data_IF_204505022893
#
_entry.id   IF_204505022893
#
_cell.length_a   1.000
_cell.length_b   1.000
_cell.length_c   1.000
_cell.angle_alpha   90.00
_cell.angle_beta   90.00
_cell.angle_gamma   90.00
#
_symmetry.space_group_name_H-M   'P 1'
#
loop_
_entity.id
_entity.type
_entity.pdbx_description
1 polymer ?
#
# COMPACT_ATOMS: atom_id res chain seq x y z
N UNK A 1 3.76 25.14 6.08
CA UNK A 1 4.95 24.69 6.50
C UNK A 1 5.33 23.59 6.16
N UNK A 2 4.48 22.83 6.94
CA UNK A 2 4.82 21.07 7.01
C UNK A 2 4.93 20.60 6.09
N UNK A 3 3.97 20.57 4.84
CA UNK A 3 3.82 20.26 3.71
C UNK A 3 5.07 20.21 3.32
N UNK A 4 6.07 21.32 3.28
CA UNK A 4 7.40 21.69 2.06
C UNK A 4 8.22 21.43 3.14
N UNK A 5 8.24 20.50 4.34
CA UNK A 5 9.02 19.87 5.20
C UNK A 5 9.28 18.44 4.67
N UNK A 6 7.85 17.85 4.93
CA UNK A 6 7.70 16.91 4.35
C UNK A 6 7.79 16.22 2.73
N UNK A 7 7.82 17.32 1.72
CA UNK A 7 8.17 17.28 0.35
C UNK A 7 9.83 17.29 0.24
N UNK A 8 10.27 18.22 1.19
CA UNK A 8 11.84 17.97 1.06
C UNK A 8 12.78 17.15 1.75
N UNK A 9 12.12 16.24 2.62
CA UNK A 9 12.79 14.84 3.19
C UNK A 9 12.11 13.73 2.35
N UNK A 10 11.16 13.53 1.44
CA UNK A 10 11.04 12.50 0.50
C UNK A 10 11.86 13.04 -0.73
N UNK A 11 11.68 13.91 -1.11
CA UNK A 11 13.05 14.73 -2.36
C UNK A 11 14.04 13.81 -1.80
N UNK A 12 14.70 14.29 -0.85
CA UNK A 12 15.90 13.75 -0.41
C UNK A 12 16.01 12.16 -0.47
N UNK A 13 15.00 11.28 0.68
CA UNK A 13 15.15 9.89 0.20
C UNK A 13 14.87 9.51 -0.85
N UNK A 14 14.33 9.97 -1.98
CA UNK A 14 14.05 8.99 -3.23
C UNK A 14 15.30 10.01 -4.22
N UNK A 15 16.23 10.96 -3.68
CA UNK A 15 17.22 11.47 -4.65
C UNK A 15 18.40 10.17 -5.17
N UNK A 16 18.72 9.20 -4.51
CA UNK A 16 19.45 8.03 -4.33
C UNK A 16 19.17 7.36 -4.96
N UNK A 17 17.86 6.57 -5.25
CA UNK A 17 17.27 5.48 -5.95
C UNK A 17 17.04 6.22 -7.42
N UNK A 18 17.11 7.80 -7.96
CA UNK A 18 16.45 8.15 -8.82
C UNK A 18 18.06 8.16 -10.08
N UNK A 19 19.13 8.45 -9.50
CA UNK A 19 20.42 8.46 -10.54
C UNK A 19 20.53 6.98 -10.60
N UNK A 20 20.32 5.87 -10.00
CA UNK A 20 20.41 4.73 -10.81
C UNK A 20 19.27 3.90 -11.36
N UNK A 21 18.24 4.41 -11.04
CA UNK A 21 17.02 4.19 -12.13
C UNK A 21 16.95 4.44 -13.29
N UNK A 22 17.59 5.29 -13.33
CA UNK A 22 17.90 6.85 -14.79
C UNK A 22 18.37 5.92 -16.27
N UNK A 23 18.84 5.02 -15.74
CA UNK A 23 19.22 3.50 -17.17
C UNK A 23 18.56 2.52 -17.24
N UNK A 24 17.10 2.47 -16.55
CA UNK A 24 15.85 1.65 -16.82
C UNK A 24 14.89 1.74 -17.11
N UNK A 25 14.30 1.19 -18.50
CA UNK A 25 12.94 1.53 -18.16
C UNK A 25 11.95 1.89 -17.79
N UNK A 26 11.04 2.21 -17.57
CA UNK A 26 10.00 2.90 -16.87
C UNK A 26 9.08 1.36 -15.83
N UNK A 27 9.42 0.37 -16.68
CA UNK A 27 8.77 -1.40 -16.33
C UNK A 27 9.86 -1.95 -15.92
N UNK A 28 10.70 -1.97 -16.26
CA UNK A 28 12.32 -2.36 -15.25
C UNK A 28 12.91 -1.55 -14.30
N UNK A 29 12.83 -0.26 -13.72
CA UNK A 29 12.62 0.70 -12.70
C UNK A 29 11.26 -0.08 -11.62
N UNK A 30 10.33 -0.44 -11.92
CA UNK A 30 9.10 -0.78 -10.91
C UNK A 30 9.19 -1.80 -10.91
N UNK A 31 9.77 -3.15 -11.84
CA UNK A 31 10.26 -4.50 -11.38
C UNK A 31 11.46 -4.51 -10.35
N UNK A 32 12.45 -4.01 -10.43
CA UNK A 32 13.33 -3.80 -9.16
C UNK A 32 13.15 -3.70 -8.52
N UNK A 33 12.21 -1.96 -7.87
CA UNK A 33 11.71 -1.55 -7.00
C UNK A 33 10.71 -2.22 -6.06
N UNK A 34 10.07 -3.26 -6.91
CA UNK A 34 9.29 -4.02 -5.93
C UNK A 34 9.95 -5.43 -5.50
N UNK A 35 10.53 -5.78 -6.73
CA UNK A 35 11.56 -6.95 -5.96
C UNK A 35 12.36 -6.79 -4.76
N UNK A 36 13.01 -5.72 -4.48
CA UNK A 36 14.36 -5.35 -3.69
C UNK A 36 12.64 -4.86 -2.96
N UNK A 37 12.24 -3.90 -2.57
CA UNK A 37 11.01 -4.31 -1.30
C UNK A 37 10.78 -5.39 -0.76
N UNK A 38 10.58 -6.41 -1.70
CA UNK A 38 9.95 -7.79 -0.94
C UNK A 38 11.08 -8.40 -0.39
N UNK A 39 12.20 -7.95 -1.15
CA UNK A 39 13.66 -8.65 -0.23
C UNK A 39 13.72 -7.79 0.98
N UNK A 40 14.11 -6.98 1.09
CA UNK A 40 14.23 -6.33 2.26
C UNK A 40 12.94 -6.47 3.33
N UNK A 41 11.81 -6.61 2.82
CA UNK A 41 10.49 -7.00 3.53
C UNK A 41 10.67 -8.29 4.19
N UNK A 42 11.43 -8.97 3.47
CA UNK A 42 11.48 -10.95 3.66
C UNK A 42 12.70 -10.76 4.99
N UNK A 43 13.74 -9.99 4.33
CA UNK A 43 14.52 -10.28 5.69
C UNK A 43 14.23 -9.82 6.89
N UNK A 44 13.63 -8.30 6.92
CA UNK A 44 12.60 -7.62 7.78
C UNK A 44 12.03 -8.67 9.02
N UNK A 45 10.94 -9.39 8.04
CA UNK A 45 9.75 -9.93 8.82
C UNK A 45 10.46 -11.30 9.27
N UNK A 46 11.46 -12.05 8.44
CA UNK A 46 12.40 -13.30 9.29
C UNK A 46 13.55 -13.04 10.26
N UNK A 47 13.59 -11.36 10.64
CA UNK A 47 14.50 -10.66 11.48
C UNK A 47 13.82 -10.86 12.56
N UNK A 48 12.26 -10.62 12.94
CA UNK A 48 11.82 -10.06 13.83
C UNK A 48 10.95 -11.46 14.05
N UNK A 49 11.27 -12.77 13.59
CA UNK A 49 10.39 -14.03 13.92
C UNK A 49 11.25 -14.90 14.09
N UNK A 50 12.42 -14.36 14.31
CA UNK A 50 13.60 -15.32 14.19
C UNK A 50 13.94 -17.04 14.51
N UNK A 51 13.00 -17.77 14.64
CA UNK A 51 13.10 -18.81 14.92
C UNK A 51 11.81 -19.86 14.93
N UNK A 52 10.62 -19.12 14.45
CA UNK A 52 9.46 -19.38 13.98
C UNK A 52 9.05 -19.15 13.05
N UNK A 53 9.48 -18.33 11.65
CA UNK A 53 9.23 -18.71 10.41
C UNK A 53 10.39 -19.55 9.42
N UNK A 54 10.39 -20.07 8.52
CA UNK A 54 11.38 -20.14 7.49
C UNK A 54 11.97 -18.93 6.91
N UNK A 55 12.79 -18.54 6.47
CA UNK A 55 12.92 -17.43 5.27
C UNK A 55 12.11 -17.95 4.11
N UNK A 56 11.80 -18.78 3.39
CA UNK A 56 11.14 -19.22 2.35
C UNK A 56 9.35 -18.32 2.49
N UNK A 57 9.11 -18.36 4.04
CA UNK A 57 7.57 -18.44 4.35
C UNK A 57 7.47 -16.77 4.64
N UNK A 58 8.52 -16.30 5.02
CA UNK A 58 9.11 -14.54 4.86
C UNK A 58 8.84 -14.22 3.82
N UNK A 59 9.67 -14.92 2.79
CA UNK A 59 9.11 -14.11 1.54
C UNK A 59 8.43 -14.22 1.22
N UNK A 60 7.27 -15.50 0.74
CA UNK A 60 6.03 -15.89 0.67
C UNK A 60 5.31 -14.83 1.19
N UNK A 61 5.38 -14.73 2.24
CA UNK A 61 4.47 -13.32 3.52
C UNK A 61 4.72 -12.03 2.83
N UNK A 62 6.15 -11.82 2.56
CA UNK A 62 6.27 -9.77 2.41
C UNK A 62 5.64 -10.07 0.55
N UNK A 63 6.05 -11.10 -0.52
CA UNK A 63 5.74 -11.20 -1.75
C UNK A 63 4.20 -10.96 -1.47
N UNK A 64 3.51 -11.86 -1.03
CA UNK A 64 2.04 -11.83 -0.91
C UNK A 64 1.43 -10.58 -0.37
N UNK A 65 2.09 -9.77 0.54
CA UNK A 65 1.71 -8.73 1.17
C UNK A 65 1.96 -7.20 0.56
N UNK A 66 3.23 -7.35 -0.35
CA UNK A 66 3.70 -5.87 -1.52
C UNK A 66 3.10 -6.43 -2.87
N UNK A 67 2.19 -7.73 -3.45
CA UNK A 67 1.68 -7.70 -4.01
C UNK A 67 0.22 -7.63 -3.70
N UNK A 68 -0.67 -7.78 -2.49
CA UNK A 68 -1.75 -7.58 -2.07
C UNK A 68 -2.33 -8.91 -2.42
N UNK A 69 -1.99 -9.89 -2.23
CA UNK A 69 -2.75 -11.46 -2.59
C UNK A 69 -3.53 -11.89 -1.65
N UNK A 70 -3.05 -11.75 -0.36
CA UNK A 70 -3.49 -12.22 0.13
C UNK A 70 -3.65 -13.81 1.03
N UNK A 71 -2.45 -14.25 0.28
CA UNK A 71 -2.06 -15.70 0.40
C UNK A 71 -1.02 -15.54 1.78
N UNK A 72 -1.34 -16.79 2.70
CA UNK A 72 -0.23 -17.01 3.82
C UNK A 72 0.01 -18.21 4.09
N UNK A 73 1.69 -18.71 4.19
CA UNK A 73 1.40 -20.32 4.48
C UNK A 73 1.28 -20.89 6.03
N UNK A 74 1.45 -19.65 6.76
CA UNK A 74 0.84 -19.47 8.02
C UNK A 74 0.19 -18.71 8.74
N UNK A 75 -0.52 -18.70 9.38
CA UNK A 75 -1.57 -17.67 9.87
C UNK A 75 -0.86 -16.54 10.66
N UNK A 76 -1.35 -15.35 10.39
CA UNK A 76 -0.94 -14.17 11.20
C UNK A 76 -1.22 -13.98 12.10
N UNK A 77 -2.14 -14.31 12.91
CA UNK A 77 -2.61 -14.60 14.06
C UNK A 77 -1.20 -15.07 15.03
N UNK A 78 -0.39 -15.94 14.65
CA UNK A 78 0.92 -16.66 15.36
C UNK A 78 1.74 -15.86 15.32
N UNK A 79 2.16 -14.86 14.52
CA UNK A 79 2.43 -14.51 14.56
C UNK A 79 2.84 -13.00 15.20
N UNK A 80 4.17 -12.21 15.59
CA UNK A 80 4.17 -11.16 16.83
C UNK A 80 3.11 -10.17 16.53
N UNK A 81 3.09 -9.31 17.16
CA UNK A 81 2.49 -8.10 17.04
C UNK A 81 3.11 -7.14 16.01
N UNK A 82 4.42 -7.10 16.08
CA UNK A 82 5.55 -6.02 15.81
C UNK A 82 5.48 -6.86 13.75
N UNK A 83 5.46 -8.06 13.78
CA UNK A 83 5.19 -8.73 12.38
C UNK A 83 3.98 -8.45 11.49
N UNK A 84 2.76 -8.53 12.64
CA UNK A 84 1.17 -7.83 11.79
C UNK A 84 1.44 -5.90 11.43
N UNK A 85 2.20 -5.70 12.29
CA UNK A 85 2.26 -4.29 12.01
C UNK A 85 3.67 -4.36 10.61
N UNK A 86 4.06 -4.90 10.40
CA UNK A 86 5.18 -4.97 9.52
C UNK A 86 4.31 -5.31 8.10
N UNK A 87 3.23 -6.28 8.25
CA UNK A 87 2.61 -6.75 7.15
C UNK A 87 1.84 -5.69 6.78
N UNK A 88 0.98 -5.26 7.81
CA UNK A 88 0.14 -3.77 7.08
C UNK A 88 1.17 -2.79 6.37
N UNK A 89 2.23 -2.63 7.00
CA UNK A 89 3.11 -1.16 6.03
C UNK A 89 2.85 -1.74 4.68
N UNK A 90 3.41 -2.96 4.78
CA UNK A 90 3.54 -3.86 3.35
C UNK A 90 2.42 -3.53 2.41
N UNK A 91 1.53 -4.06 2.74
CA UNK A 91 -0.32 -4.03 2.58
C UNK A 91 -0.35 -1.99 1.85
N UNK A 92 0.05 -1.62 2.85
CA UNK A 92 -0.28 0.33 2.77
C UNK A 92 0.90 0.20 0.65
N UNK A 93 1.98 0.17 1.04
CA UNK A 93 3.08 0.18 0.51
C UNK A 93 2.98 -0.64 -1.41
N UNK A 94 2.37 -1.65 -1.18
CA UNK A 94 1.45 -2.60 -2.26
C UNK A 94 0.54 -1.86 -2.76
N UNK A 95 -0.77 -1.71 -2.44
CA UNK A 95 -1.89 -1.28 -2.60
C UNK A 95 -1.86 0.27 -3.47
N UNK A 96 -0.45 1.36 -2.90
CA UNK A 96 0.25 2.45 -3.07
C UNK A 96 0.42 2.81 -4.46
N UNK A 97 1.64 1.05 -4.58
CA UNK A 97 2.58 0.96 -5.78
C UNK A 97 1.54 0.32 -6.79
N UNK A 98 0.41 -0.44 -6.47
CA UNK A 98 -0.41 -0.50 -8.05
C UNK A 98 -1.08 0.70 -8.47
N UNK A 99 -1.71 1.34 -7.62
CA UNK A 99 -2.43 2.72 -8.14
C UNK A 99 -1.49 3.55 -8.90
N UNK A 100 -0.63 3.83 -8.35
CA UNK A 100 0.77 4.25 -9.15
C UNK A 100 0.76 4.06 -10.12
N UNK A 101 0.96 2.87 -10.71
CA UNK A 101 1.29 2.18 -11.89
C UNK A 101 0.15 2.16 -12.97
N UNK A 102 -1.09 2.06 -12.40
CA UNK A 102 -2.18 2.42 -13.21
C UNK A 102 -1.91 3.94 -13.52
N UNK A 103 -2.29 4.50 -12.82
CA UNK A 103 -1.69 6.14 -12.85
C UNK A 103 -0.59 6.24 -14.18
N UNK A 104 0.25 5.89 -13.88
CA UNK A 104 1.59 5.61 -15.29
C UNK A 104 0.84 5.29 -16.83
N UNK A 105 0.73 4.16 -16.25
CA UNK A 105 -0.20 3.41 -17.66
C UNK A 105 -1.21 4.21 -18.25
N UNK A 106 -2.40 5.16 -17.38
CA UNK A 106 -2.97 5.47 -18.03
C UNK A 106 -2.37 6.80 -18.59
N UNK A 107 -1.84 7.63 -17.98
CA UNK A 107 -0.93 8.57 -19.03
C UNK A 107 0.04 8.22 -19.80
N UNK A 108 0.47 7.29 -19.88
CA UNK A 108 1.32 6.58 -21.32
C UNK A 108 -0.06 6.06 -22.22
N UNK A 109 -1.05 5.68 -22.07
CA UNK A 109 -2.09 5.43 -22.86
C UNK A 109 -2.88 6.53 -23.51
N UNK A 110 -3.11 8.09 -22.91
CA UNK A 110 -3.76 8.75 -22.76
C UNK A 110 -2.83 9.76 -24.02
N UNK A 111 -1.69 9.93 -23.48
CA UNK A 111 -0.65 10.53 -24.41
C UNK A 111 -0.41 9.86 -26.11
N UNK A 112 -0.93 8.45 -25.77
CA UNK A 112 -1.06 7.44 -27.66
C UNK A 112 -2.41 7.84 -28.00
N UNK A 113 -3.10 7.85 -27.29
CA UNK A 113 -4.56 8.09 -28.12
C UNK A 113 -5.31 9.61 -28.58
N UNK A 114 -4.70 10.67 -27.64
CA UNK A 114 -5.11 12.03 -28.34
C UNK A 114 -4.45 12.58 -29.18
N UNK A 115 -4.84 12.84 -29.69
CA UNK A 115 -5.32 14.17 -30.97
C UNK A 115 -6.15 15.16 -30.72
N UNK A 116 -6.62 15.31 -29.27
CA UNK A 116 -7.55 16.45 -28.50
C UNK A 116 -6.89 17.26 -27.97
N UNK A 117 -6.66 18.42 -28.00
CA UNK A 117 -5.41 19.46 -27.67
C UNK A 117 -5.96 19.86 -26.11
N UNK A 118 -6.99 19.45 -25.29
CA UNK A 118 -7.13 19.45 -23.96
C UNK A 118 -6.47 18.70 -22.76
N UNK A 119 -7.06 17.33 -23.43
CA UNK A 119 -6.21 16.19 -23.00
C UNK A 119 -4.67 16.17 -23.08
N UNK A 120 -4.09 16.21 -24.67
CA UNK A 120 -2.94 16.62 -24.91
C UNK A 120 -2.09 17.49 -24.15
N UNK A 121 -2.71 18.39 -23.50
CA UNK A 121 -2.56 19.38 -22.66
C UNK A 121 -1.83 19.50 -21.50
N UNK A 122 -2.68 18.26 -20.97
CA UNK A 122 -2.58 17.62 -19.69
C UNK A 122 -2.03 16.59 -19.70
N UNK A 123 -2.06 15.64 -20.74
CA UNK A 123 -0.48 14.71 -20.79
C UNK A 123 0.82 15.07 -21.35
N UNK A 124 1.07 16.26 -21.83
CA UNK A 124 2.14 17.31 -22.25
C UNK A 124 2.46 18.17 -21.07
N UNK A 125 1.77 18.81 -19.97
CA UNK A 125 1.77 19.38 -18.79
C UNK A 125 2.35 18.45 -17.81
N UNK A 126 2.05 16.59 -18.48
CA UNK A 126 2.54 15.96 -17.11
C UNK A 126 3.82 15.34 -17.80
N UNK A 127 4.21 14.77 -19.19
CA UNK A 127 5.47 14.43 -20.05
C UNK A 127 6.31 15.44 -20.56
N UNK A 128 5.87 16.65 -21.42
CA UNK A 128 6.75 17.38 -21.85
C UNK A 128 7.65 18.30 -21.06
N UNK A 129 8.70 18.64 -21.60
CA UNK A 129 9.86 18.49 -20.95
C UNK A 129 10.64 19.39 -20.59
N UNK A 130 10.29 20.84 -21.35
CA UNK A 130 10.99 21.76 -21.91
C UNK A 130 10.77 23.43 -20.64
N UNK A 131 9.78 23.32 -19.93
CA UNK A 131 9.16 24.54 -18.64
C UNK A 131 9.72 23.94 -17.78
N UNK A 132 10.46 24.50 -16.78
CA UNK A 132 10.82 24.45 -14.96
C UNK A 132 10.24 22.63 -14.78
N UNK A 133 11.25 21.93 -15.19
CA UNK A 133 11.33 20.27 -14.25
C UNK A 133 11.61 20.17 -12.80
N UNK A 134 11.18 21.70 -11.52
CA UNK A 134 10.89 21.67 -10.63
C UNK A 134 9.44 22.08 -10.05
N UNK A 135 8.95 22.25 -11.30
CA UNK A 135 7.55 22.66 -11.05
C UNK A 135 6.51 21.50 -11.32
N UNK A 136 7.09 20.47 -12.34
CA UNK A 136 6.43 19.58 -12.85
C UNK A 136 6.71 18.10 -11.66
N UNK A 137 7.64 17.83 -11.17
CA UNK A 137 7.45 17.06 -9.79
C UNK A 137 6.96 17.02 -8.91
N UNK A 138 6.93 18.59 -8.69
CA UNK A 138 5.98 18.97 -7.62
C UNK A 138 4.23 18.49 -8.17
N UNK A 139 3.88 18.30 -9.13
CA UNK A 139 2.63 18.11 -9.51
C UNK A 139 2.37 16.76 -9.22
N UNK A 140 3.34 15.69 -9.34
CA UNK A 140 3.52 14.32 -9.92
C UNK A 140 3.36 13.75 -7.87
N UNK A 141 4.12 14.50 -7.07
CA UNK A 141 4.29 14.30 -5.95
C UNK A 141 3.04 15.15 -5.44
N UNK A 142 2.91 15.68 -5.70
CA UNK A 142 1.53 16.32 -4.86
C UNK A 142 0.29 15.50 -5.10
N UNK A 143 0.10 14.65 -6.35
CA UNK A 143 -0.70 13.73 -6.85
C UNK A 143 -0.44 12.76 -5.75
N UNK A 144 0.59 12.21 -5.40
CA UNK A 144 1.11 10.73 -4.67
C UNK A 144 0.42 11.46 -3.16
N UNK A 145 0.79 12.16 -2.81
CA UNK A 145 0.72 12.82 -1.72
C UNK A 145 -1.22 12.96 -1.46
N UNK A 146 -1.88 13.52 -2.42
CA UNK A 146 -3.10 13.53 -2.23
C UNK A 146 -3.73 11.95 -2.36
N UNK A 147 -3.68 11.55 -2.95
CA UNK A 147 -3.68 9.87 -2.82
C UNK A 147 -3.62 9.33 -1.24
N UNK A 148 -2.15 9.74 -0.76
CA UNK A 148 -1.87 8.86 0.14
C UNK A 148 -2.57 9.62 0.96
N UNK A 149 -3.40 10.57 0.97
CA UNK A 149 -4.01 11.22 2.08
C UNK A 149 -5.30 11.13 1.83
N UNK A 150 -6.24 10.42 0.59
CA UNK A 150 -7.51 10.27 0.85
C UNK A 150 -7.42 8.63 1.23
N UNK A 151 -6.34 7.84 0.75
CA UNK A 151 -6.25 6.47 1.30
C UNK A 151 -6.13 6.07 2.57
N UNK A 152 -5.27 7.22 3.29
CA UNK A 152 -5.57 7.35 5.17
C UNK A 152 -6.86 7.40 5.09
N UNK A 153 -7.65 8.42 4.81
CA UNK A 153 -8.51 9.14 5.46
C UNK A 153 -10.00 8.14 5.60
N UNK A 154 -9.93 7.00 4.45
CA UNK A 154 -10.74 6.33 3.68
C UNK A 154 -10.73 5.10 5.15
N UNK A 155 -9.16 4.50 5.07
CA UNK A 155 -8.97 3.70 5.96
C UNK A 155 -9.22 3.79 7.34
N UNK A 156 -9.12 5.22 7.60
CA UNK A 156 -9.21 5.42 9.08
C UNK A 156 -11.00 5.84 9.55
N UNK A 157 -11.82 6.29 9.07
CA UNK A 157 -12.88 6.18 8.54
C UNK A 157 -13.55 4.85 8.53
N UNK A 158 -13.06 4.01 7.61
CA UNK A 158 -13.66 2.44 7.46
C UNK A 158 -13.18 1.49 8.83
N UNK A 159 -12.18 1.87 9.62
CA UNK A 159 -11.13 1.22 10.78
C UNK A 159 -12.19 1.64 11.98
N UNK A 160 -12.81 2.86 12.02
CA UNK A 160 -14.04 3.48 13.06
C UNK A 160 -15.08 3.03 12.78
N UNK A 161 -15.21 2.52 11.87
CA UNK A 161 -17.09 1.96 11.15
C UNK A 161 -17.07 0.40 12.14
N UNK A 162 -15.69 0.04 11.66
CA UNK A 162 -15.59 -1.44 12.10
C UNK A 162 -15.12 -1.53 13.72
N UNK A 163 -14.50 -0.43 14.29
CA UNK A 163 -14.68 -0.60 15.48
C UNK A 163 -16.05 -0.89 16.08
N UNK A 164 -16.84 0.05 15.99
CA UNK A 164 -17.99 0.82 16.56
C UNK A 164 -18.75 -0.43 15.94
N UNK A 165 -18.82 -1.31 14.89
CA UNK A 165 -19.72 -2.59 14.65
C UNK A 165 -19.24 -3.84 14.70
N UNK A 166 -18.12 -4.23 15.03
CA UNK A 166 -17.56 -5.19 15.11
C UNK A 166 -17.84 -5.58 16.70
N UNK A 167 -18.30 -6.78 17.06
CA UNK A 167 -18.93 -7.51 17.81
C UNK A 167 -17.81 -7.78 18.91
N UNK A 168 -18.32 -7.30 20.27
CA UNK A 168 -16.88 -7.44 21.17
C UNK A 168 -16.83 -8.86 21.99
N UNK A 169 -18.09 -10.00 21.44
CA UNK A 169 -17.89 -10.96 22.51
C UNK A 169 -17.02 -11.70 21.42
N UNK A 170 -16.32 -11.71 20.14
CA UNK A 170 -16.12 -12.80 19.63
C UNK A 170 -14.73 -12.61 18.97
N UNK A 171 -13.97 -11.45 19.83
CA UNK A 171 -12.67 -11.03 19.05
C UNK A 171 -11.42 -11.99 20.29
N UNK A 172 -11.02 -12.64 19.92
CA UNK A 172 -9.60 -13.43 20.53
C UNK A 172 -9.27 -12.67 21.31
N UNK A 173 -9.31 -13.34 22.33
CA UNK A 173 -8.76 -12.65 23.94
C UNK A 173 -6.90 -12.06 23.68
N UNK A 174 -6.52 -12.54 22.71
CA UNK A 174 -5.29 -11.76 22.38
C UNK A 174 -4.94 -10.74 21.71
N UNK A 175 -5.75 -10.04 20.89
CA UNK A 175 -6.22 -9.55 19.72
C UNK A 175 -6.96 -7.78 20.54
N UNK A 176 -6.54 -6.75 20.72
CA UNK A 176 -7.28 -5.43 20.46
C UNK A 176 -8.28 -5.26 19.35
N UNK A 177 -9.26 -5.14 19.85
CA UNK A 177 -10.69 -4.61 19.05
C UNK A 177 -10.30 -3.24 17.80
N UNK A 178 -9.46 -2.69 18.36
CA UNK A 178 -9.04 -1.41 17.70
C UNK A 178 -7.90 -1.59 16.76
N UNK A 179 -7.08 -2.76 17.23
CA UNK A 179 -5.83 -3.32 16.26
C UNK A 179 -6.21 -3.95 15.18
N UNK A 180 -7.39 -5.15 15.30
CA UNK A 180 -8.18 -5.71 14.20
C UNK A 180 -9.14 -4.74 13.18
N UNK A 181 -9.40 -4.06 13.45
CA UNK A 181 -10.64 -3.33 12.68
C UNK A 181 -9.77 -2.13 12.33
N UNK A 182 -8.20 -1.68 12.83
CA UNK A 182 -7.74 -0.84 11.59
C UNK A 182 -6.89 -1.80 10.90
N UNK A 183 -6.39 -2.94 10.99
CA UNK A 183 -5.69 -4.06 10.20
C UNK A 183 -6.77 -4.34 8.61
N UNK A 184 -7.70 -4.76 9.01
CA UNK A 184 -9.16 -4.67 8.66
C UNK A 184 -9.30 -4.18 7.27
N UNK A 185 -9.50 -2.35 7.91
CA UNK A 185 -9.52 -1.63 7.01
C UNK A 185 -8.50 -1.20 5.87
N UNK A 186 -7.25 -1.62 6.04
CA UNK A 186 -6.01 -1.26 5.60
C UNK A 186 -6.03 -2.80 4.66
N UNK A 187 -6.31 -3.76 5.31
CA UNK A 187 -6.57 -4.89 4.25
C UNK A 187 -7.88 -4.88 3.68
N UNK A 188 -8.62 -4.62 3.45
CA UNK A 188 -9.84 -4.28 2.48
C UNK A 188 -9.87 -3.23 1.57
N UNK A 189 -9.37 -2.49 2.22
CA UNK A 189 -9.02 -1.11 1.26
C UNK A 189 -8.04 -1.03 0.38
N UNK A 190 -7.37 -2.03 0.48
CA UNK A 190 -5.42 -1.72 -0.66
C UNK A 190 -6.57 -3.15 -1.37
N UNK A 191 -7.16 -4.24 -0.82
CA UNK A 191 -8.02 -5.24 -1.78
C UNK A 191 -7.06 -6.48 -1.73
N UNK A 192 -6.25 -6.45 -0.01
CA UNK A 192 -4.92 -7.30 0.31
C UNK A 192 -5.63 -9.05 0.78
N UNK A 193 -6.95 -8.69 1.34
CA UNK A 193 -7.02 -10.12 1.68
C UNK A 193 -6.50 -10.56 3.53
N UNK A 194 -5.46 -9.81 3.56
CA UNK A 194 -4.81 -10.49 4.87
C UNK A 194 -5.81 -10.42 6.24
N UNK A 195 -6.01 -11.20 7.25
CA UNK A 195 -6.26 -10.98 8.79
C UNK A 195 -5.51 -11.37 9.69
N UNK A 196 -5.36 -10.85 10.94
CA UNK A 196 -5.28 -11.76 12.01
C UNK A 196 -5.41 -12.21 12.96
N UNK A 197 -6.88 -12.57 12.40
CA UNK A 197 -7.60 -13.50 12.96
C UNK A 197 -7.67 -14.39 12.28
N UNK A 198 -7.67 -16.13 12.50
CA UNK A 198 -7.87 -17.19 11.79
C UNK A 198 -8.94 -17.11 10.49
N UNK A 199 -10.22 -17.15 10.71
CA UNK A 199 -11.50 -16.71 9.96
C UNK A 199 -12.20 -15.55 10.66
N UNK A 200 -12.82 -15.23 9.56
CA UNK A 200 -13.95 -13.94 10.08
C UNK A 200 -15.35 -14.73 9.84
N UNK A 201 -15.35 -15.97 10.54
CA UNK A 201 -16.72 -16.81 10.25
C UNK A 201 -17.91 -16.14 11.66
N UNK A 202 -17.03 -15.46 11.89
CA UNK A 202 -18.04 -15.12 13.56
C UNK A 202 -18.69 -13.87 12.87
N UNK A 203 -17.94 -13.21 11.78
CA UNK A 203 -19.02 -11.82 11.22
C UNK A 203 -19.95 -12.14 10.22
N UNK A 204 -20.25 -13.53 9.94
CA UNK A 204 -21.17 -14.39 9.16
C UNK A 204 -22.82 -13.71 10.44
N UNK A 205 -22.36 -13.44 11.40
CA UNK A 205 -23.71 -13.93 12.37
C UNK A 205 -23.85 -12.21 12.62
N UNK A 206 -23.15 -11.19 12.55
CA UNK A 206 -23.39 -10.16 12.34
C UNK A 206 -22.74 -9.51 11.11
N UNK A 207 -23.60 -9.11 10.09
CA UNK A 207 -23.01 -8.52 8.47
C UNK A 207 -22.87 -7.24 8.61
N UNK A 208 -23.10 -6.47 9.50
CA UNK A 208 -22.85 -5.13 9.27
C UNK A 208 -21.68 -4.80 9.48
N UNK A 209 -20.25 -5.06 9.91
CA UNK A 209 -18.78 -5.05 9.28
C UNK A 209 -18.34 -5.48 7.87
N UNK A 210 -19.10 -6.85 7.55
CA UNK A 210 -19.13 -7.10 6.39
C UNK A 210 -19.22 -6.46 5.25
N UNK A 211 -20.50 -5.08 4.77
CA UNK A 211 -20.82 -4.46 4.98
C UNK A 211 -19.60 -3.06 4.59
N UNK A 212 -19.08 -2.80 5.41
CA UNK A 212 -17.78 -2.00 5.75
C UNK A 212 -16.99 -2.46 4.78
N UNK A 213 -16.80 -3.73 4.85
CA UNK A 213 -15.10 -4.31 4.46
C UNK A 213 -15.52 -4.70 3.13
N UNK A 214 -16.59 -4.76 2.35
CA UNK A 214 -16.87 -4.59 0.97
C UNK A 214 -17.07 -3.31 0.50
N UNK A 215 -17.74 -2.36 1.30
CA UNK A 215 -17.49 -0.80 0.89
C UNK A 215 -15.89 -0.32 0.73
N UNK A 216 -15.23 -0.85 1.14
CA UNK A 216 -13.52 -0.38 1.79
C UNK A 216 -13.35 -0.77 0.08
#
# INVERSE_FOLDING_TARGET
>A
MILSKILNILKSLFRVPYDFFKSFSVARAVCFSFGLAILVGSGLLYSVENDKLSYADSFYISASAFCVTGLTPVPISELSTTSQILIMIFIQMGGLGIILFTVLIGLMVISNLSRNTKLEEFVKEVLDTDLDKRKQSGKVLRMIISIFNITITIEIIGGLFLYFTMPDSTIPENTSKAFLSIFLSISAFNNAGFSIVDDLKFLMHTPTPLYVIVFL
#
